data_IF_296435319958
#
_entry.id   IF_296435319958
#
_cell.length_a   1.000
_cell.length_b   1.000
_cell.length_c   1.000
_cell.angle_alpha   90.00
_cell.angle_beta   90.00
_cell.angle_gamma   90.00
#
_symmetry.space_group_name_H-M   'P 1'
#
loop_
_entity.id
_entity.type
_entity.pdbx_description
1 polymer ?
#
# COMPACT_ATOMS: atom_id res chain seq x y z
N UNK A 1 -37.85 0.57 -16.31
CA UNK A 1 -36.71 -0.46 -16.45
C UNK A 1 -36.39 -1.30 -17.56
N UNK A 2 -35.80 -1.94 -18.78
CA UNK A 2 -35.71 -2.54 -20.11
C UNK A 2 -34.80 -3.50 -19.76
N UNK A 3 -34.86 -5.13 -20.24
CA UNK A 3 -34.04 -5.91 -20.51
C UNK A 3 -34.29 -6.36 -21.75
N UNK A 4 -33.11 -6.29 -23.17
CA UNK A 4 -33.36 -6.06 -24.23
C UNK A 4 -31.84 -6.88 -25.14
N UNK A 5 -32.32 -7.93 -26.10
CA UNK A 5 -31.17 -8.28 -26.40
C UNK A 5 -30.96 -7.27 -27.73
N UNK A 6 -29.26 -6.74 -27.53
CA UNK A 6 -28.49 -6.13 -28.44
C UNK A 6 -27.02 -6.95 -28.82
N UNK A 7 -27.35 -7.43 -30.26
CA UNK A 7 -26.23 -7.93 -30.47
C UNK A 7 -25.73 -9.24 -29.97
N UNK A 8 -26.56 -10.43 -29.58
CA UNK A 8 -26.14 -11.13 -28.80
C UNK A 8 -25.72 -11.19 -27.32
N UNK A 9 -26.18 -9.95 -26.55
CA UNK A 9 -25.94 -9.41 -25.42
C UNK A 9 -27.38 -9.29 -24.46
N UNK A 10 -27.14 -9.55 -23.75
CA UNK A 10 -28.75 -9.12 -22.56
C UNK A 10 -28.12 -7.82 -22.29
N UNK A 11 -28.74 -6.79 -22.55
CA UNK A 11 -28.59 -5.43 -21.93
C UNK A 11 -29.84 -5.11 -20.65
N UNK A 12 -29.28 -4.74 -19.91
CA UNK A 12 -30.00 -3.91 -18.39
C UNK A 12 -30.00 -2.46 -18.38
N UNK A 13 -31.04 -1.71 -19.07
CA UNK A 13 -31.25 -0.14 -18.76
C UNK A 13 -31.87 -0.11 -17.70
N UNK A 14 -31.30 0.93 -17.44
CA UNK A 14 -32.18 1.82 -15.92
C UNK A 14 -31.80 3.46 -15.78
N UNK A 15 -33.23 3.84 -16.11
CA UNK A 15 -32.82 5.53 -16.01
C UNK A 15 -33.16 5.98 -14.47
N UNK A 16 -31.88 6.57 -14.49
CA UNK A 16 -31.85 7.51 -13.27
C UNK A 16 -32.29 9.01 -13.17
N UNK A 17 -32.82 10.01 -12.31
CA UNK A 17 -33.30 11.47 -12.28
C UNK A 17 -33.00 12.00 -10.88
N UNK A 18 -32.50 13.20 -11.13
CA UNK A 18 -32.40 13.98 -10.39
C UNK A 18 -32.55 15.48 -10.51
N UNK A 19 -32.91 16.07 -10.03
CA UNK A 19 -33.37 17.26 -9.86
C UNK A 19 -32.49 18.48 -11.38
N UNK A 20 -31.30 18.20 -11.88
CA UNK A 20 -30.91 18.46 -12.74
C UNK A 20 -30.97 18.04 -14.40
N UNK A 21 -31.34 16.60 -13.90
CA UNK A 21 -31.51 15.66 -15.40
C UNK A 21 -31.98 14.42 -15.12
N UNK A 22 -31.87 14.05 -16.67
CA UNK A 22 -31.94 12.15 -16.60
C UNK A 22 -30.47 12.20 -17.30
N UNK A 23 -30.19 9.89 -16.70
CA UNK A 23 -29.33 9.55 -17.28
C UNK A 23 -28.99 8.55 -17.28
N UNK A 24 -29.00 7.46 -18.03
CA UNK A 24 -29.26 6.57 -18.81
C UNK A 24 -28.28 5.31 -17.83
N UNK A 25 -28.51 4.24 -17.00
CA UNK A 25 -27.00 3.05 -16.82
C UNK A 25 -27.38 1.87 -17.64
N UNK A 26 -26.49 1.34 -17.87
CA UNK A 26 -26.49 0.70 -18.87
C UNK A 26 -25.34 -0.57 -18.84
N UNK A 27 -25.79 -2.05 -18.09
CA UNK A 27 -24.88 -3.10 -18.09
C UNK A 27 -25.53 -4.54 -18.95
N UNK A 28 -23.95 -4.80 -19.36
CA UNK A 28 -24.13 -5.69 -20.11
C UNK A 28 -23.14 -6.93 -19.52
N UNK A 29 -24.88 -7.95 -20.54
CA UNK A 29 -24.79 -9.05 -19.62
C UNK A 29 -25.10 -9.55 -18.09
N UNK A 30 -25.39 -8.67 -17.65
CA UNK A 30 -25.40 -8.61 -16.07
C UNK A 30 -26.93 -8.73 -15.86
N UNK A 31 -27.28 -9.56 -16.50
CA UNK A 31 -29.46 -9.72 -16.45
C UNK A 31 -29.90 -9.25 -15.09
N UNK A 32 -29.15 -10.23 -13.76
CA UNK A 32 -29.24 -10.57 -12.62
C UNK A 32 -29.54 -8.73 -12.25
N UNK A 33 -28.84 -7.70 -12.16
CA UNK A 33 -29.61 -6.39 -11.79
C UNK A 33 -31.16 -6.13 -12.31
N UNK A 34 -31.79 -6.34 -13.12
CA UNK A 34 -32.92 -6.51 -13.68
C UNK A 34 -33.63 -6.34 -12.06
N UNK A 35 -33.08 -7.55 -11.60
CA UNK A 35 -34.09 -7.80 -9.56
C UNK A 35 -33.75 -7.24 -8.70
N UNK A 36 -32.30 -6.31 -9.07
CA UNK A 36 -31.89 -5.61 -8.24
C UNK A 36 -32.71 -3.74 -8.04
N UNK A 37 -32.54 -3.36 -8.81
CA UNK A 37 -33.28 -2.00 -9.01
C UNK A 37 -34.52 -2.03 -8.95
N UNK A 38 -35.12 -1.10 -8.44
CA UNK A 38 -36.94 -0.98 -8.10
C UNK A 38 -37.05 0.62 -8.83
N UNK A 39 -38.07 0.98 -9.00
CA UNK A 39 -38.95 2.11 -9.08
C UNK A 39 -38.90 3.02 -7.15
N UNK A 40 -38.07 3.99 -7.77
CA UNK A 40 -38.37 4.97 -6.45
C UNK A 40 -37.03 4.44 -5.28
N UNK A 41 -36.16 3.68 -5.65
CA UNK A 41 -34.95 3.68 -5.08
C UNK A 41 -34.35 5.42 -5.15
N UNK A 42 -33.46 5.10 -4.38
CA UNK A 42 -32.44 6.05 -4.43
C UNK A 42 -30.53 5.47 -4.51
N UNK A 43 -29.76 5.81 -5.29
CA UNK A 43 -28.82 4.95 -5.55
C UNK A 43 -27.77 6.23 -5.70
N UNK A 44 -26.48 5.61 -5.41
CA UNK A 44 -25.15 6.43 -5.38
C UNK A 44 -24.54 5.54 -6.20
N UNK A 45 -24.03 6.36 -7.32
CA UNK A 45 -23.17 6.03 -8.43
C UNK A 45 -21.65 6.65 -8.58
N UNK A 46 -20.86 5.52 -9.13
CA UNK A 46 -19.63 6.01 -9.65
C UNK A 46 -19.34 5.27 -11.04
N UNK A 47 -19.26 5.76 -12.13
CA UNK A 47 -18.16 5.80 -13.43
C UNK A 47 -18.29 6.89 -14.06
N UNK A 48 -17.73 6.47 -15.54
CA UNK A 48 -17.67 7.73 -16.56
C UNK A 48 -19.07 7.79 -17.24
N UNK A 49 -18.95 8.83 -17.32
CA UNK A 49 -20.15 9.49 -17.57
C UNK A 49 -19.84 9.99 -19.41
N UNK A 50 -20.87 9.41 -20.37
CA UNK A 50 -20.50 9.57 -22.07
C UNK A 50 -21.84 10.21 -22.59
N UNK A 51 -21.90 10.47 -23.57
CA UNK A 51 -23.08 10.59 -24.55
C UNK A 51 -23.21 9.54 -25.11
N UNK A 52 -24.93 9.46 -24.81
CA UNK A 52 -25.58 8.50 -25.27
C UNK A 52 -26.22 8.87 -27.16
N UNK A 53 -25.71 7.74 -27.53
CA UNK A 53 -26.22 7.98 -28.77
C UNK A 53 -25.56 9.20 -29.91
N UNK A 54 -24.32 9.68 -29.07
CA UNK A 54 -23.24 10.56 -29.98
C UNK A 54 -24.35 12.32 -29.20
N UNK A 55 -25.33 12.70 -28.73
CA UNK A 55 -25.39 13.71 -28.21
C UNK A 55 -25.28 13.79 -26.41
N UNK A 56 -24.97 15.11 -25.90
CA UNK A 56 -24.83 15.44 -25.06
C UNK A 56 -25.98 15.73 -24.33
N UNK A 57 -27.39 15.82 -24.64
CA UNK A 57 -28.38 16.15 -23.98
C UNK A 57 -28.86 14.70 -23.25
N UNK A 58 -28.72 13.90 -23.99
CA UNK A 58 -28.86 12.45 -23.39
C UNK A 58 -27.65 11.63 -22.85
N UNK A 59 -27.45 11.54 -21.62
CA UNK A 59 -26.33 10.69 -21.41
C UNK A 59 -26.36 9.41 -20.88
N UNK A 60 -25.15 8.23 -20.95
CA UNK A 60 -25.42 7.31 -20.36
C UNK A 60 -23.88 6.92 -19.25
N UNK A 61 -24.04 6.14 -18.22
CA UNK A 61 -22.87 5.56 -17.90
C UNK A 61 -23.11 3.93 -17.97
N UNK A 62 -21.73 2.95 -18.41
CA UNK A 62 -21.59 2.12 -18.96
C UNK A 62 -21.30 1.05 -17.83
N UNK A 63 -21.36 0.47 -17.56
CA UNK A 63 -21.24 -0.39 -16.04
C UNK A 63 -21.08 0.20 -14.96
N UNK A 64 -21.64 1.21 -14.59
CA UNK A 64 -21.61 1.94 -13.23
C UNK A 64 -21.29 1.29 -11.92
N UNK A 65 -20.25 1.16 -10.69
CA UNK A 65 -20.53 1.08 -9.64
C UNK A 65 -21.61 1.78 -9.35
N UNK A 66 -22.21 0.99 -8.01
CA UNK A 66 -23.68 1.39 -7.57
C UNK A 66 -23.52 0.87 -6.34
N UNK A 67 -24.42 1.68 -5.42
CA UNK A 67 -24.61 1.45 -3.98
C UNK A 67 -26.08 2.39 -3.88
N UNK A 68 -26.82 1.30 -3.23
CA UNK A 68 -28.56 1.45 -2.85
C UNK A 68 -28.63 1.91 -2.24
N UNK A 69 -29.24 3.26 -1.83
CA UNK A 69 -29.43 3.62 -0.33
C UNK A 69 -30.95 3.29 0.13
N UNK A 70 -30.75 2.96 1.40
CA UNK A 70 -32.39 2.36 1.70
C UNK A 70 -32.33 3.37 2.65
N UNK A 71 -33.80 3.85 2.95
CA UNK A 71 -34.21 4.82 3.35
C UNK A 71 -34.48 4.39 5.06
N UNK A 72 -34.33 3.30 5.38
CA UNK A 72 -34.20 2.81 6.83
C UNK A 72 -33.52 3.94 7.47
N UNK A 73 -34.19 4.46 9.08
CA UNK A 73 -33.63 5.12 9.96
C UNK A 73 -32.42 4.99 10.91
N UNK A 74 -31.59 3.53 10.16
CA UNK A 74 -30.47 3.43 10.82
C UNK A 74 -29.44 4.29 9.92
N UNK A 75 -29.86 5.47 9.21
CA UNK A 75 -28.66 5.80 8.88
C UNK A 75 -27.07 6.19 9.54
N UNK A 76 -27.28 5.45 10.78
CA UNK A 76 -25.49 5.45 11.41
C UNK A 76 -24.88 3.88 10.75
N UNK A 77 -25.61 3.44 10.05
CA UNK A 77 -25.26 2.14 9.71
C UNK A 77 -25.63 1.51 8.60
N UNK A 78 -26.14 2.48 7.12
CA UNK A 78 -25.73 1.95 6.16
C UNK A 78 -24.14 2.25 6.03
N UNK A 79 -23.28 0.97 5.88
CA UNK A 79 -21.77 0.85 5.75
C UNK A 79 -21.45 1.03 4.32
N UNK A 80 -21.93 1.88 4.16
CA UNK A 80 -21.10 3.08 2.94
C UNK A 80 -20.25 2.18 2.86
N UNK A 81 -19.35 0.98 2.39
CA UNK A 81 -18.82 0.62 1.93
C UNK A 81 -17.64 0.54 1.03
N UNK A 82 -18.18 0.73 -0.14
CA UNK A 82 -18.06 1.04 -1.75
C UNK A 82 -17.84 2.25 -2.14
N UNK A 83 -18.65 3.33 -2.04
CA UNK A 83 -19.15 4.64 -2.29
C UNK A 83 -18.99 5.83 -1.25
N UNK A 84 -18.65 7.08 -1.15
CA UNK A 84 -19.16 8.26 -0.37
C UNK A 84 -17.99 8.33 1.19
N UNK A 85 -16.81 7.62 0.79
CA UNK A 85 -15.95 7.73 1.54
C UNK A 85 -14.25 7.48 0.69
N UNK A 86 -13.25 7.93 1.34
CA UNK A 86 -12.38 7.25 1.28
C UNK A 86 -12.20 5.32 0.87
N UNK A 87 -12.23 5.36 -0.58
CA UNK A 87 -12.26 3.59 -0.34
C UNK A 87 -10.88 3.21 -0.82
N UNK A 88 -10.19 1.98 -0.25
CA UNK A 88 -8.69 1.11 -0.79
C UNK A 88 -9.51 0.44 -2.25
N UNK A 89 -8.04 0.27 -2.76
CA UNK A 89 -7.59 0.13 -3.78
C UNK A 89 -7.28 -1.57 -3.90
N UNK A 90 -7.87 -2.77 -3.92
CA UNK A 90 -7.11 -3.69 -3.76
C UNK A 90 -6.68 -4.43 -5.45
N UNK A 91 -5.56 -4.52 -5.57
CA UNK A 91 -5.36 -4.77 -7.08
C UNK A 91 -5.54 -6.70 -7.09
N UNK A 92 -6.22 -6.51 -7.59
CA UNK A 92 -6.42 -8.30 -8.37
C UNK A 92 -5.35 -8.33 -9.64
N UNK A 93 -4.69 -9.84 -9.54
CA UNK A 93 -4.21 -10.10 -10.82
C UNK A 93 -4.58 -10.56 -12.05
N UNK A 94 -6.08 -11.13 -11.97
CA UNK A 94 -6.67 -11.59 -13.22
C UNK A 94 -7.76 -9.90 -13.81
N UNK A 95 -7.60 -9.79 -15.23
CA UNK A 95 -8.06 -8.58 -16.00
C UNK A 95 -9.25 -8.76 -16.12
N UNK A 96 -10.27 -9.90 -16.25
CA UNK A 96 -11.68 -10.03 -16.84
C UNK A 96 -12.43 -9.65 -15.71
N UNK A 97 -12.35 -9.83 -14.36
CA UNK A 97 -13.21 -10.01 -13.40
C UNK A 97 -12.61 -9.00 -12.02
N UNK A 98 -12.08 -8.03 -12.60
CA UNK A 98 -11.51 -6.91 -11.51
C UNK A 98 -11.82 -6.58 -10.51
N UNK A 99 -13.42 -5.95 -11.24
CA UNK A 99 -14.27 -5.37 -10.07
C UNK A 99 -15.00 -5.77 -9.07
N UNK A 100 -15.35 -6.88 -9.36
CA UNK A 100 -16.33 -7.94 -8.60
C UNK A 100 -15.26 -8.56 -7.59
N UNK A 101 -14.01 -8.94 -7.89
CA UNK A 101 -12.83 -9.60 -7.16
C UNK A 101 -12.53 -8.68 -5.84
N UNK A 102 -12.28 -7.24 -6.44
CA UNK A 102 -11.76 -5.94 -5.97
C UNK A 102 -12.75 -5.60 -4.45
N UNK A 103 -14.35 -5.83 -4.61
CA UNK A 103 -15.29 -5.38 -3.78
C UNK A 103 -15.59 -6.74 -3.00
N UNK A 104 -15.57 -7.79 -3.65
CA UNK A 104 -15.49 -8.84 -2.55
C UNK A 104 -14.24 -8.91 -1.63
N UNK A 105 -12.86 -8.26 -2.30
CA UNK A 105 -11.60 -8.26 -0.96
C UNK A 105 -12.25 -7.33 -0.38
N UNK A 106 -12.77 -5.75 -0.79
CA UNK A 106 -13.24 -4.87 0.36
C UNK A 106 -13.92 -5.36 1.35
N UNK A 107 -15.06 -6.26 0.68
CA UNK A 107 -16.01 -6.66 1.81
C UNK A 107 -15.62 -7.51 2.94
N UNK A 108 -14.89 -8.46 1.99
CA UNK A 108 -13.85 -9.48 3.35
C UNK A 108 -12.99 -8.86 4.10
N UNK A 109 -12.04 -7.67 3.70
CA UNK A 109 -11.11 -6.87 4.54
C UNK A 109 -12.20 -6.05 5.49
N UNK A 110 -12.88 -5.57 5.04
CA UNK A 110 -14.35 -4.51 6.13
C UNK A 110 -14.25 -5.13 7.45
N UNK A 111 -14.83 -6.38 7.01
CA UNK A 111 -15.36 -7.84 8.06
C UNK A 111 -14.14 -7.95 8.86
N UNK A 112 -12.99 -8.56 8.08
CA UNK A 112 -11.75 -8.31 9.28
C UNK A 112 -11.46 -7.09 10.32
N UNK A 113 -11.23 -6.40 9.16
CA UNK A 113 -10.91 -4.95 10.45
C UNK A 113 -11.52 -4.93 11.34
N UNK A 114 -13.08 -4.74 10.71
CA UNK A 114 -13.97 -4.01 11.96
C UNK A 114 -14.12 -5.27 13.45
N UNK A 115 -13.96 -6.54 12.80
CA UNK A 115 -14.03 -7.89 14.18
C UNK A 115 -13.00 -7.68 14.73
N UNK A 116 -11.73 -7.48 14.10
CA UNK A 116 -10.17 -8.18 14.61
C UNK A 116 -9.47 -6.94 14.71
N UNK A 117 -9.62 -5.82 14.24
CA UNK A 117 -8.87 -4.86 13.64
C UNK A 117 -8.62 -4.38 15.47
N UNK A 118 -9.33 -3.79 16.25
CA UNK A 118 -9.47 -3.34 17.71
C UNK A 118 -8.19 -4.42 18.64
N UNK A 119 -8.78 -5.47 18.60
CA UNK A 119 -8.24 -7.08 19.49
C UNK A 119 -6.79 -6.93 18.80
N UNK A 120 -6.66 -6.47 17.65
CA UNK A 120 -5.05 -7.13 17.08
C UNK A 120 -3.83 -6.72 18.18
N UNK A 121 -3.38 -8.17 18.23
CA UNK A 121 -1.76 -7.93 19.05
C UNK A 121 -1.13 -6.73 18.87
N UNK A 122 -0.48 -5.79 20.02
CA UNK A 122 0.18 -4.91 19.80
C UNK A 122 1.89 -5.18 19.99
N UNK A 123 2.90 -5.23 18.73
CA UNK A 123 3.72 -5.60 18.72
C UNK A 123 5.06 -5.09 19.46
N UNK A 124 4.67 -3.77 19.51
CA UNK A 124 5.80 -2.98 20.19
C UNK A 124 5.19 -2.74 21.21
N UNK A 125 6.33 -2.06 22.47
CA UNK A 125 6.39 -2.01 23.95
C UNK A 125 5.17 -0.64 23.87
N UNK A 126 4.47 -0.63 24.61
CA UNK A 126 3.49 0.71 24.97
C UNK A 126 4.53 2.20 25.11
N UNK A 127 5.91 2.39 25.86
CA UNK A 127 6.73 2.89 25.73
C UNK A 127 7.02 3.85 24.64
N UNK A 128 7.45 2.57 23.84
CA UNK A 128 7.90 3.31 22.34
C UNK A 128 6.87 3.35 21.59
N UNK A 129 5.29 3.13 21.40
CA UNK A 129 4.51 3.87 20.62
C UNK A 129 4.21 5.61 21.57
N UNK A 130 4.61 5.62 22.80
CA UNK A 130 4.14 7.07 23.35
C UNK A 130 5.76 8.07 23.03
N UNK A 131 6.63 7.56 22.93
CA UNK A 131 7.76 7.87 22.82
C UNK A 131 8.02 8.93 21.49
N UNK A 132 7.43 7.53 20.27
CA UNK A 132 7.86 7.98 18.78
C UNK A 132 6.69 8.78 18.83
N UNK A 133 5.40 8.90 19.31
CA UNK A 133 3.64 9.27 18.48
C UNK A 133 3.15 8.61 18.08
N UNK A 134 3.92 7.16 17.77
CA UNK A 134 2.77 6.22 17.04
C UNK A 134 1.30 5.40 17.21
N UNK A 135 0.52 5.23 16.44
CA UNK A 135 -0.85 4.72 16.44
C UNK A 135 -0.53 3.32 16.81
N UNK A 136 -1.65 2.76 17.32
CA UNK A 136 -1.64 1.40 17.78
C UNK A 136 -1.81 0.55 16.23
N UNK A 137 -1.13 -0.84 16.78
CA UNK A 137 -1.19 -1.46 15.14
C UNK A 137 -2.84 -1.59 14.63
N UNK A 138 -3.43 -2.34 15.73
CA UNK A 138 -5.12 -1.82 15.05
C UNK A 138 -5.81 -0.46 14.75
N UNK A 139 -5.07 0.68 14.92
CA UNK A 139 -5.72 1.96 14.99
C UNK A 139 -5.02 2.30 13.19
N UNK A 140 -3.44 1.54 13.37
CA UNK A 140 -2.48 1.88 11.83
C UNK A 140 -3.29 1.08 10.91
N UNK A 141 -3.85 -0.15 11.21
CA UNK A 141 -4.72 -1.08 10.52
C UNK A 141 -5.98 -0.45 9.60
N UNK A 142 -6.96 -0.28 10.68
CA UNK A 142 -8.14 0.43 10.17
C UNK A 142 -8.03 1.54 9.64
N UNK A 143 -6.76 2.30 10.13
CA UNK A 143 -6.87 3.79 9.12
C UNK A 143 -6.40 3.14 7.84
N UNK A 144 -5.24 2.22 7.40
CA UNK A 144 -5.09 1.89 5.90
C UNK A 144 -5.87 1.52 5.43
N UNK A 145 -6.69 0.77 5.72
CA UNK A 145 -7.79 -0.03 4.73
C UNK A 145 -9.01 0.88 4.83
N UNK A 146 -9.53 1.04 5.72
CA UNK A 146 -10.83 1.83 6.37
C UNK A 146 -10.83 3.48 6.54
N UNK A 147 -9.86 4.67 6.12
CA UNK A 147 -9.94 5.41 6.85
C UNK A 147 -11.05 6.52 6.93
N UNK A 148 -10.82 7.23 8.00
CA UNK A 148 -12.02 8.25 8.76
C UNK A 148 -12.82 9.19 7.53
N UNK A 149 -13.47 9.68 7.57
CA UNK A 149 -13.99 10.57 6.54
C UNK A 149 -13.04 11.72 7.45
N UNK A 150 -12.64 12.60 6.55
CA UNK A 150 -11.70 13.68 6.63
C UNK A 150 -10.32 13.45 6.54
N UNK A 151 -10.24 12.47 6.45
CA UNK A 151 -8.35 11.73 5.75
C UNK A 151 -8.08 12.13 5.04
N UNK A 152 -6.71 13.00 4.60
CA UNK A 152 -6.11 13.77 4.12
C UNK A 152 -5.77 12.34 2.94
N UNK A 153 -6.15 12.21 1.79
CA UNK A 153 -6.07 11.40 0.46
C UNK A 153 -4.98 11.41 -0.44
N UNK A 154 -4.03 12.95 0.03
CA UNK A 154 -2.69 12.99 -0.54
C UNK A 154 -1.50 12.47 0.06
N UNK A 155 -1.86 12.60 1.63
CA UNK A 155 -1.07 11.43 2.29
C UNK A 155 -1.34 10.18 2.62
N UNK A 156 -2.35 9.47 2.37
CA UNK A 156 -2.76 8.07 2.13
C UNK A 156 -2.06 7.65 0.95
N UNK A 157 -2.27 8.66 -0.20
CA UNK A 157 -1.52 7.79 -1.59
C UNK A 157 -0.27 7.83 -1.33
N UNK A 158 -0.02 9.21 -1.08
CA UNK A 158 2.27 8.84 -0.66
C UNK A 158 2.20 8.16 0.20
N UNK A 159 1.91 7.30 0.64
CA UNK A 159 1.70 6.57 2.08
C UNK A 159 2.59 7.06 3.23
N UNK A 160 2.21 8.80 3.56
CA UNK A 160 2.66 9.21 4.61
C UNK A 160 1.80 9.33 5.83
N UNK A 161 0.47 8.94 5.53
CA UNK A 161 -0.24 9.48 7.06
C UNK A 161 0.48 8.70 8.44
N UNK A 162 -0.17 9.32 9.28
CA UNK A 162 0.57 8.40 10.83
C UNK A 162 0.37 6.82 10.81
N UNK A 163 -0.16 6.19 9.98
CA UNK A 163 -1.01 4.73 9.94
C UNK A 163 0.30 4.40 9.27
N UNK A 164 0.28 4.46 7.83
CA UNK A 164 1.99 4.16 6.78
C UNK A 164 3.12 4.57 7.74
N UNK A 165 3.35 5.80 8.73
CA UNK A 165 4.54 5.78 9.14
C UNK A 165 4.45 4.95 10.34
N UNK A 166 3.62 4.35 11.07
CA UNK A 166 3.71 3.28 12.17
C UNK A 166 4.06 1.81 11.58
N UNK A 167 3.67 1.65 10.51
CA UNK A 167 3.31 0.53 9.82
C UNK A 167 5.31 0.54 9.15
N UNK A 168 5.57 1.36 8.50
CA UNK A 168 7.10 1.93 8.08
C UNK A 168 7.87 1.84 9.15
N UNK A 169 7.91 2.24 10.36
CA UNK A 169 8.62 2.07 11.69
C UNK A 169 8.69 0.34 12.22
N UNK A 170 7.68 -0.03 12.34
CA UNK A 170 7.98 -1.49 12.66
C UNK A 170 8.20 -2.09 11.81
N UNK A 171 8.87 -1.94 10.35
CA UNK A 171 9.00 -3.04 9.57
C UNK A 171 10.58 -2.65 9.57
N UNK A 172 10.87 -1.31 9.57
CA UNK A 172 12.19 -1.09 9.77
C UNK A 172 12.66 -1.47 11.10
N UNK A 173 12.01 -1.18 12.38
CA UNK A 173 12.62 -1.87 13.45
C UNK A 173 12.88 -3.50 13.56
N UNK A 174 11.85 -4.34 12.79
CA UNK A 174 12.17 -5.73 12.88
C UNK A 174 13.13 -5.89 11.69
N UNK A 175 13.78 -5.15 11.01
CA UNK A 175 14.74 -5.66 10.11
C UNK A 175 16.18 -5.07 10.70
N UNK A 176 16.03 -3.68 11.45
CA UNK A 176 17.25 -3.64 12.48
C UNK A 176 17.41 -4.60 13.45
N UNK A 177 16.75 -4.56 14.38
CA UNK A 177 16.89 -6.03 15.26
C UNK A 177 17.61 -7.17 14.43
N UNK A 178 16.77 -7.36 13.36
CA UNK A 178 17.62 -8.93 13.08
C UNK A 178 18.32 -9.03 12.27
N UNK A 179 19.04 -7.25 11.70
CA UNK A 179 20.59 -7.07 11.63
C UNK A 179 21.65 -6.76 12.62
N UNK A 180 20.52 -6.42 13.86
CA UNK A 180 21.70 -5.99 15.09
C UNK A 180 21.45 -7.08 15.64
N UNK A 181 20.67 -8.56 15.95
CA UNK A 181 21.25 -9.78 16.29
C UNK A 181 22.60 -10.93 15.30
N UNK A 182 22.22 -10.87 14.06
CA UNK A 182 23.16 -10.90 13.20
C UNK A 182 24.72 -10.45 13.09
N UNK A 183 24.89 -9.19 13.67
CA UNK A 183 26.00 -8.87 14.04
C UNK A 183 26.51 -8.98 15.01
N UNK A 184 25.70 -9.33 16.32
CA UNK A 184 26.21 -9.45 17.70
C UNK A 184 26.88 -11.24 17.39
N UNK A 185 25.92 -11.68 16.52
CA UNK A 185 26.32 -13.48 16.50
C UNK A 185 27.85 -13.25 15.34
N UNK A 186 28.50 -12.12 14.66
CA UNK A 186 29.42 -12.28 14.35
C UNK A 186 30.60 -12.22 15.36
N UNK A 187 30.34 -10.51 16.08
CA UNK A 187 30.75 -10.32 17.62
C UNK A 187 31.40 -11.73 18.08
N UNK A 188 30.43 -12.30 18.56
CA UNK A 188 30.87 -13.77 19.81
C UNK A 188 31.53 -14.15 18.65
N UNK A 189 31.72 -14.52 17.41
CA UNK A 189 33.03 -15.49 16.47
C UNK A 189 34.08 -14.56 17.03
N UNK A 190 34.56 -15.64 17.90
CA UNK A 190 36.31 -15.11 17.79
C UNK A 190 37.32 -15.41 16.90
N UNK A 191 37.91 -14.26 16.05
CA UNK A 191 38.55 -14.39 14.97
C UNK A 191 39.88 -15.61 14.83
N UNK A 192 40.17 -16.49 14.11
CA UNK A 192 40.67 -17.52 14.35
C UNK A 192 42.53 -16.71 13.50
N UNK A 193 41.91 -16.19 12.76
CA UNK A 193 43.51 -15.62 11.61
C UNK A 193 44.33 -14.73 12.60
N UNK A 194 45.18 -14.26 12.79
CA UNK A 194 45.99 -12.78 12.96
C UNK A 194 46.51 -12.38 11.63
N UNK A 195 46.70 -11.10 11.44
CA UNK A 195 47.76 -9.95 10.39
C UNK A 195 49.12 -9.62 10.62
N UNK A 196 49.84 -9.54 10.16
CA UNK A 196 50.89 -9.22 10.51
C UNK A 196 50.64 -7.74 10.05
N UNK A 197 50.44 -6.85 10.78
CA UNK A 197 49.81 -5.24 10.50
C UNK A 197 50.90 -4.22 10.57
N UNK A 198 52.20 -4.70 10.59
CA UNK A 198 53.47 -4.17 10.58
C UNK A 198 54.58 -4.12 9.36
N UNK A 199 53.76 -5.57 8.64
CA UNK A 199 54.15 -5.17 7.39
C UNK A 199 54.57 -4.66 6.93
N UNK A 200 55.67 -4.20 5.55
CA UNK A 200 55.84 -2.75 4.96
C UNK A 200 55.06 -3.23 3.26
N UNK A 201 54.40 -4.47 2.99
CA UNK A 201 53.96 -4.76 1.62
C UNK A 201 52.86 -3.73 1.12
N UNK A 202 51.97 -3.06 2.21
CA UNK A 202 50.90 -2.54 1.67
C UNK A 202 51.60 -0.95 0.97
N UNK A 203 52.56 -0.49 2.06
CA UNK A 203 53.38 0.51 1.28
C UNK A 203 54.09 0.73 0.45
N UNK A 204 54.89 -0.60 -0.05
CA UNK A 204 55.43 -0.79 -0.86
C UNK A 204 54.49 -0.87 -2.40
N UNK A 205 53.46 -1.50 -2.58
CA UNK A 205 52.17 -1.48 -3.22
C UNK A 205 51.57 0.13 -3.37
N UNK A 206 51.80 0.90 -2.84
CA UNK A 206 51.18 1.78 -2.87
C UNK A 206 52.35 2.70 -3.31
N UNK A 207 53.21 2.46 -3.01
CA UNK A 207 54.44 3.21 -4.26
C UNK A 207 55.05 3.06 -5.30
N UNK A 208 54.30 2.01 -5.88
CA UNK A 208 54.35 1.53 -7.04
C UNK A 208 53.72 1.72 -8.20
N UNK A 209 52.39 1.98 -7.17
CA UNK A 209 51.13 2.84 -8.10
C UNK A 209 51.53 3.94 -8.83
N UNK A 210 50.87 3.53 -10.42
CA UNK A 210 51.19 4.99 -11.41
C UNK A 210 50.19 5.69 -11.11
N UNK A 211 49.49 6.07 -10.32
CA UNK A 211 48.66 7.10 -9.67
C UNK A 211 48.38 7.34 -8.09
N UNK A 212 48.01 8.58 -7.86
CA UNK A 212 47.51 8.50 -6.59
C UNK A 212 46.34 8.22 -6.29
N UNK A 213 46.31 7.77 -5.12
CA UNK A 213 45.08 7.57 -4.33
C UNK A 213 44.30 8.57 -3.77
N UNK A 214 43.03 8.77 -4.16
CA UNK A 214 42.27 9.85 -3.71
C UNK A 214 41.85 9.53 -1.72
N UNK A 215 41.28 10.27 -1.76
CA UNK A 215 41.38 10.58 -0.06
C UNK A 215 40.06 9.41 0.48
N UNK A 216 39.20 9.13 -0.30
CA UNK A 216 38.16 8.31 -0.42
C UNK A 216 39.20 7.01 0.09
N UNK A 217 39.98 6.46 -1.13
CA UNK A 217 40.55 5.38 -1.04
C UNK A 217 41.62 5.38 -0.20
N UNK A 218 42.31 5.93 0.44
CA UNK A 218 43.17 6.08 1.55
C UNK A 218 42.50 5.99 2.90
N UNK A 219 41.02 6.39 2.91
CA UNK A 219 40.42 6.04 4.18
C UNK A 219 39.39 4.76 4.13
N UNK A 220 39.33 4.24 3.29
CA UNK A 220 38.88 3.00 2.82
C UNK A 220 40.26 2.06 3.60
N UNK A 221 41.10 2.20 2.71
CA UNK A 221 42.20 1.29 3.29
C UNK A 221 43.14 1.28 4.97
N UNK A 222 42.64 2.43 5.54
CA UNK A 222 42.61 2.36 6.94
C UNK A 222 41.71 2.24 7.68
N UNK A 223 40.33 2.30 7.32
CA UNK A 223 39.25 1.44 7.83
C UNK A 223 39.21 -0.08 7.78
N UNK A 224 39.38 -0.56 6.79
CA UNK A 224 40.40 -1.72 6.56
C UNK A 224 41.24 -2.09 7.27
N UNK A 225 41.96 -1.71 7.36
CA UNK A 225 43.07 -1.76 8.33
C UNK A 225 42.67 -2.28 9.70
N UNK A 226 42.09 -1.05 10.38
CA UNK A 226 41.96 -1.40 11.54
C UNK A 226 40.79 -2.05 12.45
N UNK A 227 39.74 -2.55 10.96
CA UNK A 227 38.82 -4.10 11.10
C UNK A 227 39.99 -4.98 11.18
N UNK A 228 40.56 -5.30 10.02
CA UNK A 228 41.98 -6.21 10.32
C UNK A 228 42.80 -6.67 11.95
N UNK A 229 42.96 -5.22 12.20
CA UNK A 229 43.05 -5.52 13.88
C UNK A 229 42.37 -5.94 14.62
N UNK A 230 41.24 -5.81 14.43
CA UNK A 230 40.24 -5.42 15.54
C UNK A 230 39.69 -7.54 16.04
N UNK A 231 39.51 -7.78 17.24
CA UNK A 231 39.49 -9.09 17.30
C UNK A 231 38.07 -9.68 16.73
N UNK A 232 37.34 -9.28 16.11
CA UNK A 232 36.19 -9.88 15.71
C UNK A 232 36.55 -10.06 13.54
N UNK A 233 35.75 -10.46 12.97
CA UNK A 233 36.17 -10.36 11.71
C UNK A 233 35.64 -9.09 11.33
N UNK A 234 35.90 -9.05 10.08
CA UNK A 234 35.20 -7.73 9.50
C UNK A 234 34.44 -7.92 8.12
N UNK A 235 33.24 -7.51 8.60
CA UNK A 235 32.35 -7.82 7.27
C UNK A 235 31.62 -6.23 7.10
N UNK A 236 32.84 -5.54 5.87
CA UNK A 236 32.61 -4.80 5.17
C UNK A 236 31.95 -4.80 3.59
N UNK A 237 31.33 -3.93 3.40
CA UNK A 237 31.10 -3.71 2.24
C UNK A 237 31.52 -2.40 1.32
N UNK A 238 32.69 -2.84 0.23
CA UNK A 238 33.26 -1.39 -0.11
C UNK A 238 32.72 -1.37 -1.19
N UNK A 239 31.89 -0.17 -1.53
CA UNK A 239 31.14 0.43 -2.41
C UNK A 239 31.86 1.53 -2.92
N UNK A 240 31.97 1.58 -4.52
CA UNK A 240 32.23 2.42 -5.15
C UNK A 240 31.90 2.51 -6.94
N UNK A 241 31.70 3.97 -6.96
CA UNK A 241 31.39 3.63 -8.95
C UNK A 241 32.15 3.03 -9.82
N UNK A 242 32.19 2.40 -11.01
CA UNK A 242 33.42 2.55 -11.86
C UNK A 242 34.17 3.40 -11.86
N UNK A 243 35.95 3.31 -11.58
CA UNK A 243 36.39 3.75 -11.80
C UNK A 243 37.03 5.00 -10.55
N UNK A 244 36.12 4.05 -9.55
CA UNK A 244 36.79 4.96 -8.15
C UNK A 244 37.50 4.31 -7.52
#
# INVERSE_FOLDING_TARGET
MKVTNFKRRKLVEVAVADRTGRLHLIWFNQAYLAETFHVGQRVMLYGQVKPRNGRWTDLQMENPAFEILTDAVDAHRADLTHMGRIVPIYHARETKSRMMLSDRLRAMMKIIVDQYGQDALEPLPLEMLRRRKLLSFGQAIRQVHFPQPGADLEELNRGRSSAHRRLAFEDFLLLELALGQKREEVKKESRVVTYDLASSLPSQLLSALPFRLTAAQLRVLQEIRQDLASRHPMNRLIQGDVGS
#
